data_IF_611438354098
#
_entry.id   IF_611438354098
#
_cell.length_a   1.000
_cell.length_b   1.000
_cell.length_c   1.000
_cell.angle_alpha   90.00
_cell.angle_beta   90.00
_cell.angle_gamma   90.00
#
_symmetry.space_group_name_H-M   'P 1'
#
loop_
_entity.id
_entity.type
_entity.pdbx_description
1 polymer ?
#
# COMPACT_ATOMS: atom_id res chain seq x y z
N UNK A 1 8.95 -25.54 -42.31
CA UNK A 1 9.79 -25.64 -41.40
C UNK A 1 10.19 -24.16 -40.46
N UNK A 2 10.05 -23.23 -41.01
CA UNK A 2 10.40 -21.95 -40.54
C UNK A 2 8.90 -21.20 -39.64
N UNK A 3 8.01 -21.54 -40.33
CA UNK A 3 6.92 -20.68 -39.78
C UNK A 3 6.42 -21.44 -38.48
N UNK A 4 6.34 -22.41 -38.51
CA UNK A 4 6.37 -23.05 -36.91
C UNK A 4 7.61 -22.72 -35.84
N UNK A 5 8.37 -22.55 -35.85
CA UNK A 5 10.19 -22.11 -35.22
C UNK A 5 9.39 -20.30 -34.98
N UNK A 6 8.86 -19.69 -35.65
CA UNK A 6 8.69 -18.39 -35.23
C UNK A 6 7.64 -18.08 -34.42
N UNK A 7 6.73 -19.30 -34.65
CA UNK A 7 5.14 -19.56 -33.55
C UNK A 7 5.64 -19.50 -32.28
N UNK A 8 6.76 -21.16 -32.20
CA UNK A 8 7.03 -20.87 -30.56
C UNK A 8 7.77 -20.32 -30.45
N UNK A 9 8.38 -19.60 -31.00
CA UNK A 9 9.54 -18.17 -29.93
C UNK A 9 9.02 -16.84 -29.50
N UNK A 10 7.62 -16.87 -30.56
CA UNK A 10 6.87 -15.43 -30.29
C UNK A 10 6.08 -15.57 -28.97
N UNK A 11 5.63 -17.21 -28.71
CA UNK A 11 5.04 -17.67 -27.55
C UNK A 11 5.52 -17.53 -26.30
N UNK A 12 7.29 -17.97 -26.63
CA UNK A 12 8.20 -18.07 -25.53
C UNK A 12 8.45 -16.50 -25.07
N UNK A 13 8.39 -15.89 -25.88
CA UNK A 13 8.67 -13.97 -25.51
C UNK A 13 7.01 -13.72 -25.06
N UNK A 14 6.00 -14.32 -25.22
CA UNK A 14 5.05 -13.42 -24.89
C UNK A 14 5.08 -13.91 -23.24
N UNK A 15 5.09 -15.38 -23.15
CA UNK A 15 4.97 -16.09 -21.97
C UNK A 15 6.09 -15.27 -20.91
N UNK A 16 7.95 -14.76 -21.45
CA UNK A 16 8.50 -14.50 -20.64
C UNK A 16 7.97 -12.98 -20.49
N UNK A 17 6.84 -11.81 -21.53
CA UNK A 17 6.98 -10.69 -20.98
C UNK A 17 5.68 -11.29 -19.72
N UNK A 18 4.49 -11.94 -19.97
CA UNK A 18 3.66 -12.38 -19.01
C UNK A 18 4.59 -12.19 -17.41
N UNK A 19 5.16 -13.18 -17.56
CA UNK A 19 6.12 -13.55 -16.11
C UNK A 19 6.54 -12.17 -15.46
N UNK A 20 7.27 -11.35 -16.38
CA UNK A 20 7.94 -10.11 -16.02
C UNK A 20 6.91 -9.14 -15.63
N UNK A 21 5.85 -8.73 -16.57
CA UNK A 21 4.64 -8.32 -15.88
C UNK A 21 4.19 -8.56 -14.44
N UNK A 22 4.09 -9.64 -14.40
CA UNK A 22 3.40 -10.19 -13.20
C UNK A 22 4.52 -10.16 -12.12
N UNK A 23 5.86 -10.50 -12.25
CA UNK A 23 6.93 -10.66 -11.18
C UNK A 23 7.09 -8.47 -11.07
N UNK A 24 6.97 -7.91 -12.03
CA UNK A 24 7.23 -6.31 -11.87
C UNK A 24 5.57 -5.57 -11.22
N UNK A 25 4.52 -6.23 -11.12
CA UNK A 25 3.48 -6.13 -10.40
C UNK A 25 3.88 -6.57 -9.23
N UNK A 26 4.13 -7.67 -9.03
CA UNK A 26 4.79 -8.16 -7.60
C UNK A 26 5.59 -7.55 -6.98
N UNK A 27 6.48 -6.69 -7.44
CA UNK A 27 7.48 -6.15 -7.05
C UNK A 27 7.17 -4.56 -6.35
N UNK A 28 6.66 -3.97 -7.33
CA UNK A 28 5.89 -2.94 -7.04
C UNK A 28 5.01 -3.06 -5.75
N UNK A 29 3.60 -3.88 -5.74
CA UNK A 29 3.01 -4.07 -4.77
C UNK A 29 3.21 -4.59 -3.05
N UNK A 30 4.67 -4.70 -3.21
CA UNK A 30 5.26 -5.04 -1.70
C UNK A 30 6.38 -3.68 -1.28
N UNK A 31 6.39 -2.72 -2.56
CA UNK A 31 6.71 -1.24 -2.37
C UNK A 31 5.61 -0.46 -1.81
N UNK A 32 4.52 -0.46 -2.65
CA UNK A 32 3.55 0.58 -2.30
C UNK A 32 2.96 0.27 -0.87
N UNK A 33 3.28 -0.84 -0.16
CA UNK A 33 2.85 -1.34 0.87
C UNK A 33 3.49 -0.23 2.27
N UNK A 34 2.80 0.47 3.01
CA UNK A 34 3.27 1.74 3.76
C UNK A 34 2.96 2.90 3.64
N UNK A 35 2.90 3.40 2.22
CA UNK A 35 2.84 4.75 1.57
C UNK A 35 1.78 5.34 2.89
N UNK A 36 0.81 4.77 2.85
CA UNK A 36 -0.39 5.37 3.57
C UNK A 36 -0.46 5.45 5.25
N UNK A 37 0.17 4.18 5.36
CA UNK A 37 0.84 4.08 7.17
C UNK A 37 1.23 5.21 7.54
N UNK A 38 2.07 5.35 7.28
CA UNK A 38 3.22 6.35 6.83
C UNK A 38 2.51 7.86 7.03
N UNK A 39 1.49 8.04 8.08
CA UNK A 39 0.51 9.05 8.08
C UNK A 39 1.24 10.53 8.48
N UNK A 40 2.53 10.27 9.13
CA UNK A 40 3.37 12.01 8.97
C UNK A 40 4.26 12.16 7.91
N UNK A 41 4.07 11.09 6.61
CA UNK A 41 4.93 11.11 5.61
C UNK A 41 6.24 11.56 5.96
N UNK A 42 6.85 11.20 7.15
CA UNK A 42 8.75 11.33 7.39
C UNK A 42 9.51 10.15 6.65
N UNK A 43 8.65 9.25 5.61
CA UNK A 43 9.21 8.06 5.13
C UNK A 43 9.53 6.69 6.17
N UNK A 44 9.03 7.13 7.14
CA UNK A 44 9.48 5.77 8.31
C UNK A 44 7.47 5.81 8.89
N UNK A 45 7.56 4.16 9.28
CA UNK A 45 6.54 3.73 9.82
C UNK A 45 7.10 3.12 11.08
N UNK A 46 6.00 4.39 12.00
CA UNK A 46 6.91 4.17 13.61
C UNK A 46 5.70 4.44 14.39
N UNK A 47 5.76 4.69 15.62
CA UNK A 47 4.91 4.85 16.93
C UNK A 47 4.17 6.42 16.59
N UNK A 48 4.90 7.48 15.66
CA UNK A 48 4.55 9.13 15.29
C UNK A 48 3.54 8.96 14.38
N UNK A 49 3.18 7.92 13.79
CA UNK A 49 2.06 7.77 12.88
C UNK A 49 0.75 6.86 13.30
N UNK A 50 0.97 5.97 14.56
CA UNK A 50 0.16 5.85 15.34
C UNK A 50 -0.59 6.94 15.97
N UNK A 51 0.39 7.80 16.97
CA UNK A 51 0.04 8.80 17.68
C UNK A 51 -0.40 9.79 17.11
N UNK A 52 -0.56 10.21 15.38
CA UNK A 52 -1.08 11.18 14.26
C UNK A 52 -2.41 10.35 14.08
N UNK A 53 -2.65 9.48 14.04
CA UNK A 53 -3.95 8.69 13.87
C UNK A 53 -4.90 9.04 15.21
N UNK A 54 -4.09 8.86 16.39
CA UNK A 54 -4.76 8.88 17.91
C UNK A 54 -4.94 10.47 18.24
N UNK A 55 -4.48 11.07 17.59
CA UNK A 55 -5.17 12.62 17.90
C UNK A 55 -6.36 13.15 16.93
N UNK A 56 -6.40 12.40 15.96
CA UNK A 56 -7.50 12.85 15.24
C UNK A 56 -8.51 11.42 15.04
N UNK A 57 -8.70 10.56 16.67
CA UNK A 57 -9.49 9.04 16.60
C UNK A 57 -10.82 10.03 17.12
N UNK A 58 -11.55 9.15 16.29
CA UNK A 58 -13.11 9.64 16.69
C UNK A 58 -13.64 10.99 15.92
N UNK A 59 -12.90 11.86 15.14
CA UNK A 59 -12.96 12.70 14.35
C UNK A 59 -13.91 12.08 12.91
N UNK A 60 -14.78 13.67 12.15
CA UNK A 60 -14.94 13.31 11.00
C UNK A 60 -14.95 14.72 10.35
N UNK A 61 -14.73 14.80 8.80
CA UNK A 61 -14.58 16.49 8.35
C UNK A 61 -16.50 17.07 8.80
N UNK A 62 -15.27 18.24 9.32
CA UNK A 62 -15.43 19.36 10.40
C UNK A 62 -15.87 19.66 11.22
N UNK A 63 -14.77 18.31 11.83
CA UNK A 63 -14.29 18.43 13.29
C UNK A 63 -12.95 18.95 13.31
N UNK A 64 -12.72 20.12 14.70
CA UNK A 64 -11.82 20.64 15.02
C UNK A 64 -10.33 19.64 14.74
N UNK A 65 -10.31 18.70 15.15
CA UNK A 65 -9.26 17.80 15.22
C UNK A 65 -9.52 16.74 13.95
N UNK A 66 -10.08 16.65 12.97
CA UNK A 66 -10.07 16.32 11.71
C UNK A 66 -8.66 16.43 11.05
N UNK A 67 -8.06 14.72 10.51
CA UNK A 67 -6.99 14.58 9.53
C UNK A 67 -7.69 13.94 8.62
N UNK A 68 -7.51 14.65 7.12
CA UNK A 68 -8.11 13.61 6.44
C UNK A 68 -6.57 12.74 5.77
N UNK A 69 -5.34 12.67 6.36
CA UNK A 69 -4.28 11.55 6.64
C UNK A 69 -4.50 10.69 7.39
N UNK A 70 -5.30 10.78 8.45
CA UNK A 70 -5.92 9.66 9.32
C UNK A 70 -7.09 8.94 9.09
N UNK A 71 -7.23 8.93 7.83
CA UNK A 71 -8.46 8.23 7.83
C UNK A 71 -7.80 8.15 6.21
N UNK A 72 -7.54 6.15 6.80
CA UNK A 72 -6.85 5.33 5.29
C UNK A 72 -7.61 4.80 5.05
N UNK A 73 -8.97 4.55 5.36
CA UNK A 73 -10.10 3.43 4.33
C UNK A 73 -10.59 4.69 3.60
N UNK A 74 -10.55 5.99 3.78
CA UNK A 74 -11.24 6.77 3.02
C UNK A 74 -13.35 6.89 3.48
N UNK A 75 -13.37 6.86 4.58
CA UNK A 75 -15.13 6.19 5.16
C UNK A 75 -15.63 7.78 5.63
N UNK A 76 -14.31 8.92 5.54
CA UNK A 76 -14.92 10.04 6.37
C UNK A 76 -14.91 9.86 7.76
N UNK A 77 -14.68 8.56 8.34
CA UNK A 77 -14.23 8.84 10.02
C UNK A 77 -12.84 7.94 10.27
N UNK A 78 -11.92 8.65 11.12
CA UNK A 78 -10.97 7.89 12.06
C UNK A 78 -10.97 7.09 13.17
N UNK A 79 -11.30 6.04 13.06
CA UNK A 79 -11.45 5.26 13.68
C UNK A 79 -10.82 3.52 14.28
N UNK A 80 -11.28 2.71 14.72
CA UNK A 80 -10.23 1.45 15.07
C UNK A 80 -9.65 0.79 13.39
N UNK A 81 -10.58 1.43 12.60
CA UNK A 81 -9.76 0.71 11.65
C UNK A 81 -8.75 1.19 10.90
N UNK A 82 -8.81 2.21 10.69
CA UNK A 82 -7.56 3.02 10.56
C UNK A 82 -6.31 2.97 11.50
N UNK A 83 -6.65 3.05 12.90
CA UNK A 83 -5.91 2.42 13.77
C UNK A 83 -4.80 1.05 13.70
N UNK A 84 -5.82 0.45 13.89
CA UNK A 84 -5.70 -1.06 12.93
C UNK A 84 -4.60 -1.27 11.75
N UNK A 85 -4.77 -0.57 10.80
CA UNK A 85 -3.84 -0.82 9.61
C UNK A 85 -2.51 -0.17 9.87
N UNK A 86 -2.48 0.96 10.89
CA UNK A 86 -0.61 1.51 10.78
C UNK A 86 -0.55 0.29 11.70
N UNK A 87 -1.06 0.12 12.61
CA UNK A 87 -0.77 -1.00 13.93
C UNK A 87 0.28 -2.40 12.82
N UNK A 88 -1.15 -2.67 11.85
CA UNK A 88 -0.70 -4.23 11.16
C UNK A 88 0.72 -3.68 10.37
N UNK A 89 0.85 -2.57 9.69
CA UNK A 89 2.12 -2.29 9.24
C UNK A 89 3.59 -2.17 10.14
N UNK A 90 3.09 -1.38 10.96
CA UNK A 90 4.20 -1.37 12.15
C UNK A 90 4.49 -2.42 12.31
N UNK A 91 3.92 -3.34 12.82
CA UNK A 91 4.43 -4.90 13.39
C UNK A 91 4.82 -5.86 11.58
N UNK A 92 4.86 -5.16 10.47
CA UNK A 92 5.46 -5.89 9.27
C UNK A 92 6.75 -5.56 8.91
N UNK A 93 7.08 -4.08 9.15
CA UNK A 93 8.01 -3.50 8.95
C UNK A 93 9.09 -3.51 10.46
N UNK A 94 8.56 -4.02 11.60
CA UNK A 94 9.49 -3.97 12.80
C UNK A 94 9.88 -5.67 12.98
N UNK A 95 9.20 -6.48 12.77
CA UNK A 95 8.96 -8.17 12.71
C UNK A 95 9.49 -9.09 11.89
#
# INVERSE_FOLDING_TARGET
>A
MHRKRVIILALIFLVLAFVFIYFYKFSLQTRIKGIKEDVNRDGQIDIVDIATVGRAFGSRPGDLNWNAIADLNKDDSVDNLDMYMVEEMFKKVKG
#
